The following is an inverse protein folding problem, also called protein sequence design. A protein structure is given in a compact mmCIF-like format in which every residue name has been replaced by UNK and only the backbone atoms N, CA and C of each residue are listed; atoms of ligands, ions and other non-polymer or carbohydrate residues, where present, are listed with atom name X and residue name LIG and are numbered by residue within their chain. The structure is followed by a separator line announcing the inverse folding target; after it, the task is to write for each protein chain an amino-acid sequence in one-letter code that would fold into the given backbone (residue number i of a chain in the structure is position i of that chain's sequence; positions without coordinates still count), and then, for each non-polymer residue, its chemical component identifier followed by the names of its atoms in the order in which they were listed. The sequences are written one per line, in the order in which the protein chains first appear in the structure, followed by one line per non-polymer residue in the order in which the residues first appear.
data_IF_062442128723
#
_entry.id   IF_062442128723
#
_cell.length_a   1.000
_cell.length_b   1.000
_cell.length_c   1.000
_cell.angle_alpha   90.00
_cell.angle_beta   90.00
_cell.angle_gamma   90.00
#
_symmetry.space_group_name_H-M   'P 1'
#
loop_
_entity.id
_entity.type
_entity.pdbx_description
1 polymer ?
#
# COMPACT_ATOMS: atom_id res chain seq x y z
N UNK A 1 -24.63 39.08 18.90
CA UNK A 1 -24.88 38.34 20.33
C UNK A 1 -24.72 36.80 19.65
N UNK A 2 -24.05 36.20 19.77
CA UNK A 2 -23.73 35.14 19.11
C UNK A 2 -23.89 34.02 20.67
N UNK A 3 -24.86 33.49 20.41
CA UNK A 3 -24.94 32.28 21.49
C UNK A 3 -23.52 31.53 21.80
N UNK A 4 -22.86 31.53 22.35
CA UNK A 4 -22.15 30.50 22.76
C UNK A 4 -22.90 28.72 22.78
N UNK A 5 -22.31 27.96 21.81
CA UNK A 5 -22.78 26.47 22.41
C UNK A 5 -22.96 25.65 23.62
N UNK A 6 -24.09 25.75 24.61
CA UNK A 6 -24.31 25.48 25.81
C UNK A 6 -23.83 23.92 25.59
N UNK A 7 -22.43 23.63 26.25
CA UNK A 7 -21.66 22.01 26.52
C UNK A 7 -22.77 21.01 27.51
N UNK A 8 -23.83 20.60 26.82
CA UNK A 8 -24.45 19.48 28.02
C UNK A 8 -23.46 18.75 28.81
N UNK A 9 -23.92 18.41 30.03
CA UNK A 9 -23.08 17.51 31.25
C UNK A 9 -23.07 16.06 30.19
N UNK A 10 -23.90 15.26 29.48
CA UNK A 10 -23.43 14.59 28.68
C UNK A 10 -22.79 14.47 27.62
N UNK A 11 -22.58 15.83 26.75
CA UNK A 11 -21.50 15.44 25.94
C UNK A 11 -20.22 15.85 26.37
N UNK A 12 -20.04 16.43 27.28
CA UNK A 12 -18.76 16.32 28.26
C UNK A 12 -18.44 15.29 28.76
N UNK A 13 -19.46 14.09 29.30
CA UNK A 13 -19.02 13.00 29.79
C UNK A 13 -18.41 11.91 28.54
N UNK A 14 -19.46 11.72 27.76
CA UNK A 14 -19.12 11.49 25.96
C UNK A 14 -17.79 11.61 25.57
N UNK A 15 -17.13 12.93 25.41
CA UNK A 15 -16.03 13.10 25.17
C UNK A 15 -14.77 12.81 26.52
N UNK A 16 -15.29 13.38 27.56
CA UNK A 16 -14.21 12.18 28.42
C UNK A 16 -14.05 10.60 28.31
N UNK A 17 -14.75 10.06 28.13
CA UNK A 17 -14.96 8.67 28.12
C UNK A 17 -14.23 8.02 26.24
N UNK A 18 -14.41 9.20 25.51
CA UNK A 18 -13.73 8.86 23.81
C UNK A 18 -11.96 9.71 23.85
N UNK A 19 -11.36 10.58 25.32
CA UNK A 19 -10.72 11.28 25.17
C UNK A 19 -9.20 9.60 25.00
N UNK A 20 -9.12 8.38 25.53
CA UNK A 20 -8.13 7.70 25.34
C UNK A 20 -7.97 7.48 24.22
N UNK A 21 -9.32 7.29 23.29
CA UNK A 21 -9.61 6.87 21.85
C UNK A 21 -8.69 7.98 21.24
N UNK A 22 -9.29 8.67 21.04
CA UNK A 22 -8.53 9.87 20.37
C UNK A 22 -7.42 10.28 20.28
N UNK A 23 -6.35 9.99 21.98
CA UNK A 23 -5.05 9.81 22.07
C UNK A 23 -4.00 8.95 21.40
N UNK A 24 -4.88 7.28 21.63
CA UNK A 24 -4.38 6.36 20.89
C UNK A 24 -4.54 6.80 19.05
N UNK A 25 -5.41 7.67 18.75
CA UNK A 25 -5.55 7.51 17.44
C UNK A 25 -4.81 8.81 16.99
N UNK A 26 -3.66 9.05 17.38
CA UNK A 26 -2.84 10.09 17.12
C UNK A 26 -1.60 9.77 16.50
N UNK A 27 -1.67 8.51 16.92
CA UNK A 27 -0.19 7.90 16.08
C UNK A 27 -0.80 7.07 14.64
N UNK A 28 -2.52 7.10 14.49
CA UNK A 28 -2.84 6.46 12.97
C UNK A 28 -2.74 7.54 12.00
N UNK A 29 -1.65 7.72 11.20
CA UNK A 29 -0.85 8.07 9.90
C UNK A 29 -1.41 7.32 9.12
N UNK A 30 -1.46 7.34 7.77
CA UNK A 30 -1.63 6.49 6.44
C UNK A 30 -0.08 6.27 6.18
N UNK A 31 0.49 5.43 6.23
CA UNK A 31 2.15 4.83 5.94
C UNK A 31 1.70 5.68 4.82
N UNK A 32 3.56 6.26 4.45
CA UNK A 32 4.24 6.83 3.76
C UNK A 32 4.35 5.67 2.58
N UNK A 33 3.35 6.38 1.42
CA UNK A 33 3.57 5.58 0.46
C UNK A 33 4.90 5.80 -0.59
N UNK A 34 5.99 4.78 -0.37
CA UNK A 34 6.90 4.68 -0.97
C UNK A 34 7.23 4.29 -2.42
N UNK A 35 7.31 4.77 -3.58
CA UNK A 35 6.69 4.63 -4.91
C UNK A 35 7.98 3.51 -5.60
N UNK A 36 9.05 3.33 -5.13
CA UNK A 36 9.93 1.92 -5.25
C UNK A 36 9.91 0.81 -4.65
N UNK A 37 8.12 0.76 -3.97
CA UNK A 37 8.04 -0.74 -3.14
C UNK A 37 7.30 -1.37 -3.70
N UNK A 38 6.17 -0.75 -4.91
CA UNK A 38 5.27 -1.69 -5.25
C UNK A 38 5.36 -2.75 -6.03
N UNK A 39 4.51 -3.68 -5.39
CA UNK A 39 5.03 -5.07 -6.13
C UNK A 39 3.61 -5.69 -6.93
N UNK A 40 3.73 -6.00 -8.36
CA UNK A 40 2.87 -6.08 -9.68
C UNK A 40 2.20 -7.55 -9.85
N UNK A 41 1.34 -8.07 -9.22
CA UNK A 41 0.70 -9.67 -9.32
C UNK A 41 0.34 -10.15 -10.56
N UNK A 42 0.83 -9.04 -11.60
CA UNK A 42 -0.11 -8.76 -12.89
C UNK A 42 0.52 -8.45 -14.27
N UNK A 43 0.21 -8.81 -15.20
CA UNK A 43 1.08 -8.40 -16.37
C UNK A 43 1.05 -7.16 -16.67
N UNK A 44 -0.66 -6.81 -16.90
CA UNK A 44 -1.23 -5.77 -17.06
C UNK A 44 -0.39 -4.22 -16.14
N UNK A 45 -0.69 -4.31 -14.74
CA UNK A 45 -0.35 -3.27 -13.88
C UNK A 45 1.25 -3.52 -14.27
N UNK A 46 1.90 -4.27 -14.17
CA UNK A 46 3.39 -3.71 -14.26
C UNK A 46 3.37 -3.19 -15.48
N UNK A 47 3.09 -3.42 -17.14
CA UNK A 47 3.05 -2.37 -18.07
C UNK A 47 2.33 -1.03 -17.67
N UNK A 48 2.19 -0.93 -16.81
CA UNK A 48 0.99 0.53 -16.08
C UNK A 48 2.53 1.33 -15.73
N UNK A 49 3.08 0.58 -14.73
CA UNK A 49 4.02 1.04 -14.15
C UNK A 49 5.19 1.76 -15.18
N UNK A 50 5.99 0.43 -15.67
CA UNK A 50 6.82 1.16 -16.26
C UNK A 50 6.42 2.18 -17.41
N UNK A 51 4.78 2.69 -17.97
CA UNK A 51 4.84 3.55 -18.42
C UNK A 51 4.86 4.82 -17.83
N UNK A 52 4.66 4.35 -16.66
CA UNK A 52 4.66 5.78 -15.75
C UNK A 52 6.59 6.46 -15.41
N UNK A 53 7.00 5.23 -15.95
CA UNK A 53 9.11 5.58 -15.34
C UNK A 53 8.67 4.59 -14.07
N UNK A 54 7.85 3.74 -13.43
CA UNK A 54 8.03 3.32 -11.92
C UNK A 54 8.81 1.89 -12.65
N UNK A 55 9.29 1.59 -11.92
CA UNK A 55 10.53 0.11 -11.91
C UNK A 55 9.17 -0.77 -10.72
N UNK A 56 8.81 -2.00 -10.70
CA UNK A 56 8.18 -2.53 -9.87
C UNK A 56 9.28 -3.23 -9.36
N UNK A 57 9.00 -3.16 -7.75
CA UNK A 57 10.11 -3.67 -6.69
C UNK A 57 9.81 -5.00 -6.69
N UNK A 58 8.71 -5.94 -7.02
CA UNK A 58 8.53 -7.20 -7.54
C UNK A 58 7.48 -7.04 -8.42
N UNK A 59 7.91 -8.49 -9.39
CA UNK A 59 6.86 -8.97 -10.41
C UNK A 59 6.10 -10.46 -10.22
N UNK A 60 5.51 -10.66 -10.30
CA UNK A 60 4.82 -11.94 -10.46
C UNK A 60 4.90 -12.18 -11.49
N UNK A 61 6.15 -13.78 -11.83
CA UNK A 61 6.29 -14.79 -12.59
C UNK A 61 6.89 -13.87 -13.99
N UNK A 62 8.31 -13.48 -13.44
CA UNK A 62 9.29 -12.53 -14.53
C UNK A 62 9.68 -12.92 -15.62
N UNK A 63 10.24 -14.76 -15.24
CA UNK A 63 10.34 -15.75 -16.21
C UNK A 63 9.40 -16.07 -17.31
N UNK A 64 8.09 -16.08 -17.08
CA UNK A 64 7.34 -15.89 -17.71
C UNK A 64 6.67 -14.61 -19.21
N UNK A 65 6.99 -13.35 -17.98
CA UNK A 65 6.61 -12.20 -18.64
C UNK A 65 8.03 -11.99 -19.43
N UNK A 66 9.18 -12.30 -19.60
CA UNK A 66 10.56 -11.90 -20.73
C UNK A 66 9.81 -12.84 -21.97
N UNK A 67 9.24 -14.05 -21.77
CA UNK A 67 8.82 -15.08 -23.00
C UNK A 67 7.67 -14.76 -23.66
N UNK A 68 6.37 -14.29 -23.00
CA UNK A 68 5.80 -13.81 -23.73
C UNK A 68 5.00 -12.46 -23.63
N UNK A 69 5.85 -11.42 -22.65
CA UNK A 69 5.43 -9.74 -22.92
C UNK A 69 6.96 -9.56 -23.63
N UNK A 70 7.63 -9.87 -23.31
CA UNK A 70 9.11 -9.48 -23.56
C UNK A 70 9.28 -7.80 -23.62
N UNK A 71 8.53 -7.28 -24.29
CA UNK A 71 9.02 -5.69 -24.03
C UNK A 71 7.69 -5.34 -23.26
N UNK A 72 8.09 -4.19 -22.08
CA UNK A 72 9.17 -2.99 -22.02
C UNK A 72 9.86 -4.45 -21.35
N UNK A 73 10.90 -4.00 -21.10
CA UNK A 73 11.89 -5.25 -20.29
C UNK A 73 12.20 -4.99 -18.79
N UNK A 74 12.15 -5.86 -17.84
CA UNK A 74 12.02 -5.79 -16.77
C UNK A 74 13.47 -5.44 -16.73
N UNK A 75 14.13 -4.30 -15.36
CA UNK A 75 15.21 -4.93 -14.75
C UNK A 75 15.70 -5.84 -14.29
N UNK A 76 17.14 -6.28 -14.22
CA UNK A 76 17.42 -7.94 -13.12
C UNK A 76 17.02 -7.27 -11.53
N UNK A 77 17.15 -6.02 -11.10
CA UNK A 77 16.89 -5.66 -10.00
C UNK A 77 14.89 -6.28 -9.63
N UNK A 78 14.44 -6.28 -10.59
CA UNK A 78 12.85 -6.87 -9.97
C UNK A 78 13.15 -8.11 -9.40
N UNK A 79 12.56 -8.39 -7.75
CA UNK A 79 11.96 -9.59 -7.50
C UNK A 79 11.01 -9.98 -7.85
N UNK A 80 11.08 -11.33 -8.54
CA UNK A 80 9.97 -12.43 -8.44
C UNK A 80 9.51 -13.14 -7.04
N UNK A 81 8.34 -12.73 -7.31
CA UNK A 81 7.25 -12.76 -6.10
C UNK A 81 6.43 -13.79 -6.82
N UNK A 82 6.79 -15.27 -7.75
CA UNK A 82 6.26 -16.46 -7.95
C UNK A 82 4.67 -15.88 -8.55
N UNK A 83 4.32 -17.42 -9.07
CA UNK A 83 3.52 -17.28 -10.41
C UNK A 83 1.97 -16.35 -9.73
N UNK A 84 1.63 -15.22 -10.92
CA UNK A 84 0.35 -14.83 -11.02
C UNK A 84 -0.55 -15.28 -10.24
N UNK A 85 -0.65 -16.63 -10.77
CA UNK A 85 -1.94 -17.41 -9.72
C UNK A 85 -1.40 -18.17 -8.38
N UNK A 86 -0.40 -17.98 -8.24
CA UNK A 86 0.25 -18.63 -6.73
C UNK A 86 1.41 -17.35 -6.27
N UNK A 87 1.59 -16.73 -6.26
CA UNK A 87 1.78 -15.62 -5.65
C UNK A 87 2.89 -15.93 -4.00
N UNK A 88 3.71 -15.90 -3.72
CA UNK A 88 4.64 -16.70 -2.56
C UNK A 88 3.98 -15.25 -1.66
N UNK A 89 3.32 -15.97 -0.67
CA UNK A 89 2.78 -14.74 0.13
C UNK A 89 3.76 -14.22 1.22
N UNK A 90 4.71 -15.28 1.87
CA UNK A 90 5.25 -15.08 2.51
C UNK A 90 6.80 -14.44 2.45
N UNK A 91 7.09 -14.31 0.91
CA UNK A 91 7.77 -13.59 0.72
C UNK A 91 6.89 -11.66 0.48
N UNK A 92 6.19 -11.68 0.44
CA UNK A 92 5.20 -10.49 0.27
C UNK A 92 5.23 -10.21 1.74
N UNK A 93 5.01 -10.59 2.55
CA UNK A 93 5.01 -10.10 4.24
C UNK A 93 6.11 -10.07 4.53
N UNK A 94 7.40 -10.71 4.29
CA UNK A 94 8.54 -10.37 4.18
C UNK A 94 9.51 -9.11 3.73
N UNK A 95 8.32 -8.70 2.58
CA UNK A 95 8.92 -7.58 1.79
C UNK A 95 8.15 -5.83 2.34
N UNK A 96 7.15 -6.38 2.52
CA UNK A 96 6.40 -5.19 3.40
C UNK A 96 6.21 -4.58 1.86
N UNK A 97 5.50 -4.61 1.13
CA UNK A 97 5.44 -3.73 0.00
C UNK A 97 4.25 -2.40 0.53
#
# INVERSE_FOLDING_TARGET
MSGLPLISRRRLLTAMALSPLLWQMNTAHAAAIDPNRIVALEWLPVELLLALGIVPYGVADTINYRLWVSEPPLPDSVIDVGLRTEPNLELLTEMKP
#
